data_IF_504282773348
#
_entry.id   IF_504282773348
#
_cell.length_a   1.000
_cell.length_b   1.000
_cell.length_c   1.000
_cell.angle_alpha   90.00
_cell.angle_beta   90.00
_cell.angle_gamma   90.00
#
_symmetry.space_group_name_H-M   'P 1'
#
loop_
_entity.id
_entity.type
_entity.pdbx_description
1 polymer ?
#
# COMPACT_ATOMS: atom_id res chain seq x y z
N UNK A 1 -4.56 10.03 -1.27
CA UNK A 1 -3.39 9.79 -0.91
C UNK A 1 -2.93 10.99 -1.33
N UNK A 2 -1.42 10.25 -1.01
CA UNK A 2 -0.01 11.45 -1.05
C UNK A 2 0.66 11.36 -1.63
N UNK A 3 1.40 11.64 -2.48
CA UNK A 3 3.11 10.99 -3.21
C UNK A 3 3.91 10.88 -2.60
N UNK A 4 3.84 12.47 -2.05
CA UNK A 4 5.63 12.18 -0.90
C UNK A 4 5.09 11.87 0.30
N UNK A 5 4.16 11.88 1.05
CA UNK A 5 4.09 10.83 2.23
C UNK A 5 4.13 9.78 1.89
N UNK A 6 4.32 8.92 0.37
CA UNK A 6 4.22 7.39 0.15
C UNK A 6 5.58 7.13 0.19
N UNK A 7 6.72 8.17 -0.54
CA UNK A 7 7.80 8.55 -0.74
C UNK A 7 8.57 8.41 0.75
N UNK A 8 8.34 9.38 1.84
CA UNK A 8 9.03 9.01 2.89
C UNK A 8 8.75 7.84 3.53
N UNK A 9 7.93 7.20 3.51
CA UNK A 9 7.21 5.98 3.83
C UNK A 9 8.72 4.79 3.50
N UNK A 10 8.75 4.81 1.92
CA UNK A 10 9.72 4.26 1.05
C UNK A 10 10.99 3.74 2.00
N UNK A 11 11.63 5.54 2.00
CA UNK A 11 12.95 5.94 2.32
C UNK A 11 13.10 5.22 3.79
N UNK A 12 11.96 5.91 5.09
CA UNK A 12 12.41 4.80 6.52
C UNK A 12 12.27 3.87 6.49
N UNK A 13 11.71 2.91 5.35
CA UNK A 13 11.56 1.63 5.41
C UNK A 13 13.19 0.96 4.72
N UNK A 14 13.57 1.66 4.14
CA UNK A 14 15.02 1.53 3.83
C UNK A 14 16.14 1.55 4.72
N UNK A 15 16.05 2.81 5.50
CA UNK A 15 16.74 2.86 6.35
C UNK A 15 16.82 2.16 7.67
N UNK A 16 15.49 1.69 8.02
CA UNK A 16 14.77 0.12 8.94
C UNK A 16 15.85 -1.26 8.65
N UNK A 17 15.78 -1.01 7.01
CA UNK A 17 15.97 -2.63 6.48
C UNK A 17 17.60 -2.48 6.84
N UNK A 18 18.32 -1.33 6.52
CA UNK A 18 19.57 -1.37 7.28
C UNK A 18 20.42 -1.08 8.94
N UNK A 19 19.50 -0.63 9.38
CA UNK A 19 19.32 -0.50 11.15
C UNK A 19 19.47 -1.85 11.41
N UNK A 20 18.04 -2.43 11.22
CA UNK A 20 17.31 -3.88 11.68
C UNK A 20 18.75 -5.02 11.41
N UNK A 21 18.93 -4.65 9.99
CA UNK A 21 19.22 -6.41 9.32
C UNK A 21 18.31 -7.11 8.61
N UNK A 22 16.80 -6.64 8.85
CA UNK A 22 15.68 -7.21 8.43
C UNK A 22 15.61 -6.85 6.78
N UNK A 23 15.27 -8.04 5.92
CA UNK A 23 14.76 -8.32 4.58
C UNK A 23 13.07 -7.99 4.65
N UNK A 24 13.21 -6.81 4.42
CA UNK A 24 11.49 -6.88 4.18
C UNK A 24 10.85 -7.67 2.59
N UNK A 25 9.73 -8.21 2.74
CA UNK A 25 9.43 -9.03 1.41
C UNK A 25 8.71 -8.18 0.94
N UNK A 26 8.80 -8.25 -0.42
CA UNK A 26 7.91 -6.95 -1.20
C UNK A 26 6.37 -7.96 -1.84
N UNK A 27 6.80 -9.22 -2.10
CA UNK A 27 5.24 -9.72 -3.01
C UNK A 27 4.29 -9.99 -1.47
N UNK A 28 5.04 -9.91 -0.07
CA UNK A 28 3.77 -9.82 0.85
C UNK A 28 3.39 -8.67 1.40
N UNK A 29 3.61 -7.66 1.22
CA UNK A 29 3.33 -5.87 1.13
C UNK A 29 2.28 -6.09 0.15
N UNK A 30 0.54 -5.75 0.50
CA UNK A 30 -0.15 -5.06 -0.45
C UNK A 30 -0.59 -3.66 0.27
N UNK A 31 -0.57 -3.30 -1.20
CA UNK A 31 -1.04 -1.52 -0.82
C UNK A 31 -2.65 -1.25 -1.24
N UNK A 32 -3.73 -1.03 -0.21
CA UNK A 32 -4.65 -0.93 -0.10
C UNK A 32 -5.63 0.68 -0.83
N UNK A 33 -6.10 0.85 -2.04
CA UNK A 33 -7.12 2.62 -2.20
C UNK A 33 -8.10 2.26 -2.04
N UNK A 34 -8.58 3.40 -1.32
CA UNK A 34 -9.74 3.98 -1.07
C UNK A 34 -10.21 5.27 -1.33
N UNK A 35 -10.74 5.74 -2.29
CA UNK A 35 -11.49 7.30 -2.53
C UNK A 35 -9.98 8.43 -3.11
N UNK A 36 -9.26 7.60 -3.91
CA UNK A 36 -7.83 8.10 -4.55
C UNK A 36 -7.82 8.12 -5.98
N UNK A 37 -7.61 9.40 -6.09
CA UNK A 37 -7.66 9.45 -8.11
C UNK A 37 -6.74 8.42 -8.38
N UNK A 38 -7.20 7.99 -10.01
CA UNK A 38 -6.50 7.08 -10.48
C UNK A 38 -4.78 7.34 -10.64
N UNK A 39 -4.61 8.44 -11.40
CA UNK A 39 -3.06 9.07 -11.42
C UNK A 39 -2.52 9.23 -10.17
N UNK A 40 -3.13 9.28 -9.22
CA UNK A 40 -2.59 9.13 -7.77
C UNK A 40 -1.96 7.84 -7.06
N UNK A 41 -3.02 7.64 -7.54
CA UNK A 41 -2.81 5.49 -7.45
C UNK A 41 -1.62 5.09 -8.18
N UNK A 42 -1.22 5.87 -8.94
CA UNK A 42 -0.48 5.05 -10.36
C UNK A 42 1.02 5.54 -9.74
N UNK A 43 0.76 6.70 -9.27
CA UNK A 43 2.06 7.51 -8.76
C UNK A 43 2.38 6.26 -7.69
N UNK A 44 1.47 6.37 -6.60
CA UNK A 44 2.13 6.04 -5.38
C UNK A 44 2.68 4.52 -5.81
N UNK A 45 2.27 3.86 -6.45
CA UNK A 45 1.88 2.39 -7.31
C UNK A 45 3.57 2.88 -7.47
N UNK A 46 4.09 3.64 -8.19
CA UNK A 46 5.28 3.88 -8.79
C UNK A 46 6.64 3.58 -7.71
N UNK A 47 6.07 4.50 -6.81
CA UNK A 47 7.34 4.27 -5.81
C UNK A 47 7.19 3.38 -4.55
N UNK A 48 5.87 2.64 -4.19
CA UNK A 48 5.71 1.55 -3.91
C UNK A 48 5.20 0.09 -4.75
N UNK A 49 5.72 -0.56 -5.47
CA UNK A 49 5.73 -1.66 -6.26
C UNK A 49 4.78 -3.11 -5.37
N UNK A 50 4.12 -2.51 -4.64
CA UNK A 50 3.17 -3.85 -3.42
C UNK A 50 2.06 -3.65 -4.66
N UNK A 51 2.23 -5.25 -4.71
CA UNK A 51 0.29 -5.76 -5.57
C UNK A 51 -0.90 -4.58 -4.72
N UNK A 52 -1.55 -4.00 -5.58
CA UNK A 52 -2.74 -3.61 -5.34
C UNK A 52 -3.84 -4.55 -4.65
N UNK A 53 -4.39 -4.80 -3.38
CA UNK A 53 -5.65 -5.62 -2.51
C UNK A 53 -6.83 -4.64 -2.48
N UNK A 54 -7.74 -5.94 -2.65
CA UNK A 54 -9.33 -5.27 -2.62
C UNK A 54 -9.45 -5.34 -1.13
N UNK A 55 -9.87 -4.20 -0.85
CA UNK A 55 -10.46 -3.91 0.66
C UNK A 55 -11.98 -5.22 0.62
N UNK A 56 -12.10 -5.81 0.83
CA UNK A 56 -13.96 -6.60 1.43
C UNK A 56 -14.16 -6.04 2.33
N UNK A 57 -15.38 -4.91 1.82
CA UNK A 57 -15.82 -4.11 2.97
C UNK A 57 -16.94 -5.11 3.70
N UNK A 58 -16.69 -6.05 4.61
CA UNK A 58 -17.71 -6.84 5.50
C UNK A 58 -18.22 -5.50 6.37
N UNK A 59 -20.00 -5.76 6.36
CA UNK A 59 -20.42 -5.77 7.69
C UNK A 59 -20.92 -7.09 8.27
N UNK A 60 -20.47 -7.44 9.54
CA UNK A 60 -21.02 -8.30 10.46
C UNK A 60 -20.43 -10.01 9.67
N UNK A 61 -19.84 -9.86 8.64
CA UNK A 61 -19.09 -10.93 7.79
C UNK A 61 -19.63 -10.96 6.63
N UNK A 62 -20.67 -10.45 6.27
CA UNK A 62 -21.01 -10.05 4.82
C UNK A 62 -20.67 -9.30 3.86
N UNK A 63 -20.03 -9.31 2.77
CA UNK A 63 -19.52 -7.90 1.71
C UNK A 63 -20.70 -6.83 1.68
N UNK A 64 -20.48 -5.91 1.94
CA UNK A 64 -21.19 -4.70 1.47
C UNK A 64 -21.28 -4.39 0.51
N UNK A 65 -20.50 -4.80 -0.22
CA UNK A 65 -20.59 -4.75 -2.07
C UNK A 65 -21.20 -5.72 -2.80
N UNK A 66 -22.88 -5.58 -3.18
CA UNK A 66 -23.08 -6.55 -4.08
C UNK A 66 -22.96 -6.33 -5.16
N UNK A 67 -22.58 -7.60 -5.99
CA UNK A 67 -22.18 -7.94 -7.21
C UNK A 67 -22.54 -7.06 -8.41
#
# INVERSE_FOLDING_TARGET
GDVESSRVIMDSREEFKLTSGLIPSFPKSMAYFCNVLNHTKVAILSIMPFAEGELQVKYLGVPLISS
#
